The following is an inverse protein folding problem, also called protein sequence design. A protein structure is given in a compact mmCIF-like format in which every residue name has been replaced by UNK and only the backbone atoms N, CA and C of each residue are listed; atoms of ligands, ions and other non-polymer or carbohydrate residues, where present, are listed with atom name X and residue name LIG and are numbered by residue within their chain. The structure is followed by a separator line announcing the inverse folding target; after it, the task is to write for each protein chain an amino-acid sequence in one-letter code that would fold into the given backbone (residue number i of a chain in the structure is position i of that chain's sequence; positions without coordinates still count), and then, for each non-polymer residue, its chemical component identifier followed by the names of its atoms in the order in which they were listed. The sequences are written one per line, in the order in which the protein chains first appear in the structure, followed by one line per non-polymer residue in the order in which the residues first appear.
data_IF_983094124935
#
_entry.id   IF_983094124935
#
_cell.length_a   1.000
_cell.length_b   1.000
_cell.length_c   1.000
_cell.angle_alpha   90.00
_cell.angle_beta   90.00
_cell.angle_gamma   90.00
#
_symmetry.space_group_name_H-M   'P 1'
#
loop_
_entity.id
_entity.type
_entity.pdbx_description
1 polymer ?
#
# COMPACT_ATOMS: atom_id res chain seq x y z
N UNK A 1 -7.94 -11.72 -8.18
CA UNK A 1 -7.15 -10.26 -8.92
C UNK A 1 -6.70 -9.40 -7.54
N UNK A 2 -5.42 -9.37 -7.38
CA UNK A 2 -4.76 -7.70 -6.66
C UNK A 2 -4.58 -6.55 -7.22
N UNK A 3 -5.47 -5.74 -6.11
CA UNK A 3 -4.90 -4.46 -6.36
C UNK A 3 -3.28 -4.28 -5.55
N UNK A 4 -2.89 -3.48 -6.82
CA UNK A 4 -1.22 -2.65 -5.69
C UNK A 4 -1.47 -1.23 -5.39
N UNK A 5 -1.34 -0.60 -4.16
CA UNK A 5 -1.39 0.96 -4.05
C UNK A 5 0.25 1.36 -3.78
N UNK A 6 0.48 2.39 -3.65
CA UNK A 6 1.82 3.04 -3.61
C UNK A 6 1.75 4.08 -2.99
N UNK A 7 2.03 3.89 -1.27
CA UNK A 7 1.98 5.37 -0.68
C UNK A 7 2.94 5.72 -0.58
N UNK A 8 3.87 6.98 -1.17
CA UNK A 8 5.03 7.32 -1.54
C UNK A 8 5.20 9.01 -0.92
N UNK A 9 4.21 9.43 0.29
CA UNK A 9 4.10 10.67 0.87
C UNK A 9 3.80 10.60 2.32
N UNK A 10 4.00 9.37 3.19
CA UNK A 10 3.15 9.25 4.49
C UNK A 10 3.85 9.92 5.41
N UNK A 11 4.43 11.15 5.11
CA UNK A 11 5.50 12.28 5.70
C UNK A 11 4.27 13.82 5.37
N UNK A 12 3.11 13.43 4.67
CA UNK A 12 2.53 14.31 4.50
C UNK A 12 0.91 14.31 5.17
N UNK A 13 0.63 15.02 6.17
CA UNK A 13 -0.84 14.95 7.01
C UNK A 13 -1.92 14.67 5.96
N UNK A 14 -1.95 15.56 4.93
CA UNK A 14 -3.64 16.03 3.93
C UNK A 14 -3.26 14.45 3.24
N UNK A 15 -2.31 14.14 2.63
CA UNK A 15 -1.79 12.65 1.71
C UNK A 15 -2.01 11.22 2.37
N UNK A 16 -2.22 11.48 3.64
CA UNK A 16 -2.29 10.11 4.58
C UNK A 16 -3.85 10.05 4.83
N UNK A 17 -4.76 11.32 5.29
CA UNK A 17 -5.74 11.57 5.69
C UNK A 17 -6.34 11.49 4.12
N UNK A 18 -5.88 11.74 3.26
CA UNK A 18 -6.80 11.41 2.07
C UNK A 18 -6.50 9.68 1.36
N UNK A 19 -5.54 8.93 1.58
CA UNK A 19 -5.57 7.82 1.13
C UNK A 19 -5.82 7.27 2.42
N UNK A 20 -6.16 7.47 3.58
CA UNK A 20 -7.22 6.42 5.05
C UNK A 20 -8.35 6.69 4.55
N UNK A 21 -8.77 6.98 3.78
CA UNK A 21 -10.44 7.24 2.89
C UNK A 21 -10.53 5.93 1.83
N UNK A 22 -9.33 5.93 1.23
CA UNK A 22 -9.33 5.18 0.03
C UNK A 22 -9.24 3.81 0.49
N UNK A 23 -8.08 3.55 1.26
CA UNK A 23 -8.20 2.28 2.41
C UNK A 23 -9.89 1.54 3.02
N UNK A 24 -10.45 2.61 3.17
CA UNK A 24 -12.05 2.11 3.62
C UNK A 24 -12.33 1.48 2.82
N UNK A 25 -12.41 2.75 1.43
CA UNK A 25 -13.13 2.08 0.10
C UNK A 25 -12.78 0.92 -0.54
N UNK A 26 -11.13 0.65 -0.47
CA UNK A 26 -11.30 -0.04 -0.59
C UNK A 26 -11.64 -1.75 0.11
N UNK A 27 -11.76 -1.84 1.60
CA UNK A 27 -12.14 -2.68 2.32
C UNK A 27 -14.09 -2.41 2.49
N UNK A 28 -14.60 -1.79 2.28
CA UNK A 28 -16.00 -1.67 1.76
C UNK A 28 -16.11 -1.99 0.55
N UNK A 29 -15.50 -2.38 -0.26
CA UNK A 29 -15.84 -2.78 -1.40
C UNK A 29 -15.05 -4.32 -1.54
N UNK A 30 -14.33 -5.24 -0.38
CA UNK A 30 -13.84 -6.43 0.02
C UNK A 30 -12.34 -6.80 -0.74
N UNK A 31 -11.82 -5.53 -0.99
CA UNK A 31 -10.17 -5.43 -1.16
C UNK A 31 -9.56 -5.21 0.17
N UNK A 32 -9.28 -6.19 0.69
CA UNK A 32 -8.09 -6.83 2.41
C UNK A 32 -6.69 -6.49 2.18
N UNK A 33 -6.35 -6.06 2.77
CA UNK A 33 -4.64 -5.75 2.94
C UNK A 33 -4.31 -7.61 3.04
N UNK A 34 -3.45 -7.39 2.24
CA UNK A 34 -2.56 -8.93 2.45
C UNK A 34 -3.43 -9.77 1.76
N UNK A 35 -4.53 -10.14 1.47
CA UNK A 35 -5.52 -11.06 0.72
C UNK A 35 -5.28 -10.21 -0.51
N UNK A 36 -6.21 -9.54 -1.03
CA UNK A 36 -6.61 -8.45 -2.72
C UNK A 36 -6.18 -7.14 -2.58
N UNK A 37 -5.50 -6.50 -1.60
CA UNK A 37 -4.81 -5.28 -1.81
C UNK A 37 -3.44 -5.20 -1.24
N UNK A 38 -2.18 -5.44 -1.93
CA UNK A 38 -0.82 -5.23 -1.64
C UNK A 38 -0.63 -3.54 -1.36
N UNK A 39 0.02 -2.92 -0.51
CA UNK A 39 0.42 -1.98 -0.22
C UNK A 39 1.79 -1.68 0.20
N UNK A 40 2.41 -0.53 -0.46
CA UNK A 40 4.03 -0.45 -0.32
C UNK A 40 4.18 1.52 0.19
N UNK A 41 4.68 1.51 1.14
CA UNK A 41 4.81 2.93 1.48
C UNK A 41 6.05 3.64 1.78
N UNK A 42 6.20 4.57 1.88
CA UNK A 42 7.47 5.77 2.05
C UNK A 42 7.05 6.94 2.65
N UNK A 43 8.42 7.33 3.61
CA UNK A 43 8.09 9.05 3.66
C UNK A 43 9.29 9.58 2.95
N UNK A 44 9.93 10.78 3.16
CA UNK A 44 11.27 12.04 2.55
C UNK A 44 12.04 11.37 3.50
N UNK A 45 12.30 10.44 4.89
CA UNK A 45 13.44 10.26 5.63
C UNK A 45 13.09 8.60 5.50
N UNK A 46 12.59 8.03 4.87
CA UNK A 46 12.37 6.46 4.86
C UNK A 46 11.85 5.81 3.38
N UNK A 47 12.49 5.55 2.63
CA UNK A 47 12.74 5.77 1.33
C UNK A 47 12.13 4.27 1.00
N UNK A 48 11.73 4.29 0.21
CA UNK A 48 10.74 2.51 -0.20
C UNK A 48 11.53 1.46 0.33
N UNK A 49 11.70 0.07 1.03
CA UNK A 49 12.48 -0.81 1.22
C UNK A 49 12.07 -1.98 0.33
N UNK A 50 12.99 -2.15 -1.10
CA UNK A 50 12.90 -2.46 -2.38
C UNK A 50 12.90 -4.13 -1.89
N UNK A 51 13.64 -4.95 -0.41
CA UNK A 51 13.40 -5.75 -0.29
C UNK A 51 11.98 -6.22 0.03
N UNK A 52 11.12 -5.76 0.40
CA UNK A 52 10.18 -5.96 1.00
C UNK A 52 8.92 -5.79 -0.53
N UNK A 53 9.37 -5.14 -1.80
CA UNK A 53 8.76 -5.16 -2.52
C UNK A 53 9.09 -6.35 -3.46
N UNK A 54 9.94 -7.31 -3.17
CA UNK A 54 10.94 -8.33 -3.59
C UNK A 54 9.43 -9.49 -2.76
N UNK A 55 9.71 -9.20 -1.68
CA UNK A 55 8.66 -10.48 -1.08
C UNK A 55 7.34 -10.30 -1.02
N UNK A 56 7.01 -9.32 -1.50
CA UNK A 56 5.69 -8.99 -1.91
C UNK A 56 5.85 -9.69 -3.53
N UNK A 57 6.10 -9.68 -4.48
CA UNK A 57 6.58 -10.02 -6.01
C UNK A 57 6.26 -11.75 -6.04
N UNK A 58 7.05 -12.34 -4.79
CA UNK A 58 7.48 -13.41 -4.16
C UNK A 58 6.09 -14.65 -3.88
N UNK A 59 5.36 -13.93 -2.75
CA UNK A 59 4.30 -13.86 -2.44
C UNK A 59 2.85 -14.03 -2.99
N UNK A 60 2.81 -13.30 -4.42
CA UNK A 60 1.70 -12.88 -4.73
C UNK A 60 1.80 -12.82 -6.37
N UNK A 61 2.54 -13.22 -6.94
CA UNK A 61 3.02 -12.79 -8.55
C UNK A 61 3.90 -14.19 -8.94
N UNK A 62 4.03 -15.00 -8.26
CA UNK A 62 5.17 -16.12 -8.73
C UNK A 62 4.61 -17.56 -7.94
#
# INVERSE_FOLDING_TARGET
MFLYEHLGKMDDENYVASNMRKLDLYEKNGYLLGESLIITHETSTAPLNMKVVDSYIKTYFL
#
